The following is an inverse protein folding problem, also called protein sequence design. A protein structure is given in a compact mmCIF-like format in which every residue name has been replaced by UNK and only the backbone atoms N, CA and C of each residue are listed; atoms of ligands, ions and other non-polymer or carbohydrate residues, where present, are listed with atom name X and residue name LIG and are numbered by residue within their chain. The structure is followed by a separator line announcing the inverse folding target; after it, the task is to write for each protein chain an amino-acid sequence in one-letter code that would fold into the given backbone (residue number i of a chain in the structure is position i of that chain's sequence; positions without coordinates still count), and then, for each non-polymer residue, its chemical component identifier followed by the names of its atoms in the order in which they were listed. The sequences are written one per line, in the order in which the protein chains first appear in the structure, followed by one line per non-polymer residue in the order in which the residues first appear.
data_IF_704937850999
#
_entry.id   IF_704937850999
#
_cell.length_a   1.000
_cell.length_b   1.000
_cell.length_c   1.000
_cell.angle_alpha   90.00
_cell.angle_beta   90.00
_cell.angle_gamma   90.00
#
_symmetry.space_group_name_H-M   'P 1'
#
loop_
_entity.id
_entity.type
_entity.pdbx_description
1 polymer ?
#
# COMPACT_ATOMS: atom_id res chain seq x y z
N UNK A 1 -46.95 -6.08 -19.63
CA UNK A 1 -46.10 -6.19 -19.99
C UNK A 1 -44.78 -5.75 -18.66
N UNK A 2 -44.38 -7.57 -17.93
CA UNK A 2 -43.69 -7.05 -16.80
C UNK A 2 -42.36 -6.13 -17.73
N UNK A 3 -41.98 -5.41 -17.06
CA UNK A 3 -40.39 -4.50 -17.26
C UNK A 3 -39.51 -5.76 -16.79
N UNK A 4 -38.89 -5.74 -17.85
CA UNK A 4 -37.82 -6.94 -17.61
C UNK A 4 -36.45 -6.28 -16.69
N UNK A 5 -36.57 -7.51 -15.45
CA UNK A 5 -35.57 -7.28 -14.56
C UNK A 5 -34.27 -6.76 -14.53
N UNK A 6 -33.55 -7.17 -15.53
CA UNK A 6 -32.11 -6.83 -16.12
C UNK A 6 -31.98 -5.02 -16.93
N UNK A 7 -33.20 -4.98 -17.30
CA UNK A 7 -33.65 -3.28 -18.13
C UNK A 7 -33.84 -2.59 -16.72
N UNK A 8 -34.03 -2.84 -15.70
CA UNK A 8 -34.59 -2.17 -14.51
C UNK A 8 -33.32 -2.19 -13.87
N UNK A 9 -32.39 -3.15 -13.65
CA UNK A 9 -31.01 -2.81 -13.02
C UNK A 9 -30.35 -2.11 -13.84
N UNK A 10 -29.87 -2.35 -14.96
CA UNK A 10 -29.07 -1.29 -15.93
C UNK A 10 -29.53 0.36 -15.69
N UNK A 11 -31.06 0.31 -15.70
CA UNK A 11 -31.53 1.97 -15.58
C UNK A 11 -31.10 2.19 -14.27
N UNK A 12 -31.31 1.90 -13.24
CA UNK A 12 -30.45 1.81 -11.47
C UNK A 12 -29.00 2.71 -12.08
N UNK A 13 -28.26 1.34 -12.58
CA UNK A 13 -27.16 1.89 -12.45
C UNK A 13 -26.31 3.33 -13.37
N UNK A 14 -27.48 2.75 -14.61
CA UNK A 14 -27.06 4.48 -15.02
C UNK A 14 -27.53 5.58 -14.13
N UNK A 15 -29.07 5.37 -13.54
CA UNK A 15 -28.93 6.51 -12.84
C UNK A 15 -28.10 7.15 -11.75
N UNK A 16 -27.12 5.78 -11.67
CA UNK A 16 -25.89 6.43 -10.20
C UNK A 16 -24.86 7.11 -10.94
N UNK A 17 -24.79 6.94 -12.29
CA UNK A 17 -23.83 8.06 -13.09
C UNK A 17 -24.24 9.04 -13.45
N UNK A 18 -25.46 9.77 -12.93
CA UNK A 18 -26.18 11.17 -13.85
C UNK A 18 -25.41 12.48 -13.47
N UNK A 19 -24.71 13.13 -14.05
CA UNK A 19 -23.86 14.26 -13.91
C UNK A 19 -23.66 14.97 -12.89
N UNK A 20 -24.97 15.32 -12.22
CA UNK A 20 -25.57 15.58 -10.94
C UNK A 20 -25.31 14.92 -9.58
N UNK A 21 -25.24 13.95 -9.23
CA UNK A 21 -24.87 12.68 -8.57
C UNK A 21 -23.56 12.75 -8.72
N UNK A 22 -22.59 12.37 -9.41
CA UNK A 22 -21.37 12.77 -10.09
C UNK A 22 -20.68 14.00 -9.13
N UNK A 23 -20.79 14.69 -9.64
CA UNK A 23 -20.72 16.38 -9.15
C UNK A 23 -21.36 15.89 -7.74
N UNK A 24 -22.23 16.08 -7.05
CA UNK A 24 -22.32 15.52 -5.44
C UNK A 24 -21.42 14.91 -4.85
N UNK A 25 -20.94 13.48 -5.64
CA UNK A 25 -20.03 12.75 -4.72
C UNK A 25 -18.62 13.32 -5.00
N UNK A 26 -18.35 13.80 -6.32
CA UNK A 26 -17.08 14.82 -6.28
C UNK A 26 -16.87 15.81 -4.87
N UNK A 27 -18.08 16.55 -4.95
CA UNK A 27 -18.31 17.75 -3.58
C UNK A 27 -17.86 16.79 -2.52
N UNK A 28 -18.48 15.69 -2.12
CA UNK A 28 -18.09 15.05 -0.93
C UNK A 28 -17.15 14.32 -0.61
N UNK A 29 -16.21 13.78 -1.72
CA UNK A 29 -14.66 13.38 -1.13
C UNK A 29 -14.07 14.13 -1.00
N UNK A 30 -14.01 15.46 -1.70
CA UNK A 30 -13.03 16.72 -1.71
C UNK A 30 -13.42 17.51 -0.46
N UNK A 31 -14.58 17.70 0.24
CA UNK A 31 -14.81 17.50 1.33
C UNK A 31 -14.27 17.33 2.51
N UNK A 32 -14.18 15.84 2.69
CA UNK A 32 -13.93 14.85 3.40
C UNK A 32 -12.22 14.74 3.36
N UNK A 33 -11.87 14.79 2.22
CA UNK A 33 -10.72 15.18 2.09
C UNK A 33 -10.10 16.35 2.97
N UNK A 34 -10.15 17.58 2.53
CA UNK A 34 -10.00 18.50 3.32
C UNK A 34 -9.77 18.56 4.49
N UNK A 35 -11.29 17.95 5.36
CA UNK A 35 -11.13 17.97 6.57
C UNK A 35 -10.05 16.84 7.56
N UNK A 36 -9.88 15.29 6.64
CA UNK A 36 -8.87 14.89 6.93
C UNK A 36 -7.58 15.51 7.36
N UNK A 37 -7.08 16.03 5.75
CA UNK A 37 -5.85 16.75 5.99
C UNK A 37 -6.05 17.98 7.07
N UNK A 38 -6.88 18.88 7.26
CA UNK A 38 -6.96 19.93 8.37
C UNK A 38 -7.06 19.93 9.48
N UNK A 39 -7.20 18.23 10.03
CA UNK A 39 -7.75 17.78 11.15
C UNK A 39 -6.75 16.54 11.91
N UNK A 40 -5.29 16.43 10.68
CA UNK A 40 -4.24 15.35 10.55
C UNK A 40 -5.04 14.23 11.35
N UNK A 41 -6.14 13.65 10.43
CA UNK A 41 -6.72 12.31 10.60
C UNK A 41 -5.78 11.33 11.02
N UNK A 42 -6.00 10.49 11.99
CA UNK A 42 -4.99 9.27 12.05
C UNK A 42 -5.18 8.12 11.11
N UNK A 43 -5.61 8.48 10.05
CA UNK A 43 -6.18 6.95 9.47
C UNK A 43 -6.02 7.27 7.81
N UNK A 44 -5.91 8.73 7.68
CA UNK A 44 -6.22 9.00 5.73
C UNK A 44 -5.71 10.07 6.02
N UNK A 45 -4.93 10.43 5.07
CA UNK A 45 -4.01 11.72 4.46
C UNK A 45 -2.85 12.01 5.18
N UNK A 46 -2.44 10.32 5.22
CA UNK A 46 -1.17 10.35 6.18
C UNK A 46 -0.12 11.04 5.47
N UNK A 47 0.59 11.69 6.14
CA UNK A 47 1.96 12.04 6.11
C UNK A 47 3.37 10.86 5.83
N UNK A 48 3.38 11.13 5.03
CA UNK A 48 4.98 10.33 4.77
C UNK A 48 5.84 10.81 5.96
N UNK A 49 7.12 10.04 6.53
CA UNK A 49 7.35 10.25 7.28
C UNK A 49 9.06 10.27 6.66
N UNK A 50 9.66 11.32 7.37
CA UNK A 50 10.86 11.80 6.36
C UNK A 50 10.72 12.40 5.19
N UNK A 51 9.31 13.19 4.78
CA UNK A 51 9.02 13.41 3.87
C UNK A 51 9.51 15.03 3.55
N UNK A 52 10.93 15.09 3.11
CA UNK A 52 11.29 15.87 2.22
C UNK A 52 11.86 14.75 1.02
N UNK A 53 10.60 14.22 -0.11
CA UNK A 53 11.18 13.75 -1.25
C UNK A 53 11.73 15.04 -2.11
N UNK A 54 13.34 15.10 -1.85
CA UNK A 54 14.47 15.49 -2.76
C UNK A 54 14.17 14.42 -3.95
N UNK A 55 13.23 14.37 -5.07
CA UNK A 55 13.28 14.20 -6.05
C UNK A 55 14.65 14.22 -6.92
N UNK A 56 15.89 15.08 -6.90
CA UNK A 56 16.83 15.53 -7.13
C UNK A 56 17.70 14.35 -6.23
N UNK A 57 17.65 13.91 -5.00
CA UNK A 57 18.64 13.51 -4.44
C UNK A 57 18.81 12.11 -5.84
N UNK A 58 19.77 12.29 -6.45
CA UNK A 58 20.77 10.92 -7.02
C UNK A 58 21.35 10.21 -6.06
N UNK A 59 20.91 8.77 -5.63
CA UNK A 59 21.22 8.54 -4.25
C UNK A 59 21.32 6.68 -4.02
N UNK A 60 20.36 6.11 -4.70
CA UNK A 60 20.39 4.71 -4.75
C UNK A 60 21.15 4.00 -5.59
N UNK A 61 21.91 4.13 -5.78
CA UNK A 61 23.16 3.18 -6.77
C UNK A 61 23.39 1.58 -5.96
N UNK A 62 23.46 0.90 -7.33
CA UNK A 62 23.43 -0.56 -6.84
C UNK A 62 22.70 -1.51 -6.70
N UNK A 63 22.39 -2.60 -6.03
CA UNK A 63 21.65 -3.92 -5.90
C UNK A 63 20.76 -3.45 -4.39
N UNK A 64 19.17 -3.42 -4.62
CA UNK A 64 18.66 -3.59 -3.38
C UNK A 64 17.60 -4.81 -3.11
N UNK A 65 17.48 -5.17 -2.18
CA UNK A 65 16.24 -6.00 -1.65
C UNK A 65 15.00 -5.12 -1.89
N UNK A 66 14.18 -5.38 -2.68
CA UNK A 66 12.39 -4.92 -2.45
C UNK A 66 11.89 -6.19 -2.37
N UNK A 67 11.05 -5.57 -1.07
CA UNK A 67 9.83 -6.71 -0.47
C UNK A 67 8.76 -5.62 -0.90
N UNK A 68 7.37 -6.25 -1.21
CA UNK A 68 6.68 -5.94 -1.62
C UNK A 68 5.01 -6.60 -0.95
N UNK A 69 4.51 -6.30 -0.15
CA UNK A 69 3.42 -7.01 0.41
C UNK A 69 2.38 -5.79 -0.07
N UNK A 70 1.48 -6.83 -1.23
CA UNK A 70 0.14 -6.43 -1.30
C UNK A 70 -1.20 -7.27 -0.55
N UNK A 71 -2.14 -6.65 -0.96
CA UNK A 71 -3.90 -7.00 -0.21
C UNK A 71 -3.75 -9.57 -0.25
N UNK A 72 -3.30 -9.21 -1.67
CA UNK A 72 -3.41 -11.22 -2.05
C UNK A 72 -1.73 -11.43 -2.53
N UNK A 73 -1.07 -10.44 -2.66
CA UNK A 73 0.29 -11.05 -3.43
C UNK A 73 1.48 -10.59 -2.29
N UNK A 74 2.95 -11.60 -2.39
CA UNK A 74 3.82 -11.02 -1.78
C UNK A 74 5.22 -10.81 -2.77
N UNK A 75 5.52 -10.03 -2.84
CA UNK A 75 6.83 -10.25 -4.17
C UNK A 75 8.23 -9.39 -3.59
N UNK A 76 9.24 -10.55 -3.87
CA UNK A 76 10.71 -10.26 -3.32
C UNK A 76 11.56 -10.11 -4.61
N UNK A 77 12.60 -9.46 -4.76
CA UNK A 77 13.17 -8.99 -5.96
C UNK A 77 13.86 -8.54 -5.84
N UNK A 78 15.38 -8.22 -6.26
CA UNK A 78 16.77 -7.72 -6.09
C UNK A 78 16.56 -6.70 -7.32
N UNK A 79 16.58 -5.35 -6.96
CA UNK A 79 17.06 -4.30 -8.18
C UNK A 79 17.69 -3.49 -8.23
N UNK A 80 19.13 -3.53 -9.57
CA UNK A 80 20.20 -3.19 -9.65
C UNK A 80 19.72 -1.36 -10.01
N UNK A 81 19.56 -0.42 -9.56
CA UNK A 81 19.74 0.82 -10.04
C UNK A 81 21.51 1.24 -10.84
N UNK A 82 20.99 1.66 -11.67
CA UNK A 82 22.58 2.50 -12.79
C UNK A 82 22.63 3.56 -12.39
N UNK A 83 23.53 4.92 -12.12
CA UNK A 83 23.38 6.07 -11.98
C UNK A 83 23.65 6.34 -13.22
N UNK A 84 24.15 5.95 -14.36
CA UNK A 84 25.13 6.87 -15.23
C UNK A 84 23.68 7.01 -16.26
N UNK A 85 22.71 6.37 -16.28
CA UNK A 85 21.59 6.25 -16.96
C UNK A 85 20.69 6.88 -16.36
N UNK A 86 20.43 6.18 -15.18
CA UNK A 86 19.06 6.85 -14.39
C UNK A 86 18.00 5.19 -14.59
N UNK A 87 18.60 4.39 -15.25
CA UNK A 87 17.85 3.18 -15.24
C UNK A 87 17.92 2.17 -14.40
N UNK A 88 16.51 0.87 -14.43
CA UNK A 88 16.98 0.25 -12.85
C UNK A 88 16.84 -1.39 -13.69
N UNK A 89 17.26 -2.33 -13.19
CA UNK A 89 16.86 -3.46 -13.70
C UNK A 89 16.51 -4.57 -12.81
N UNK A 90 15.72 -5.60 -12.92
CA UNK A 90 15.13 -6.66 -11.84
C UNK A 90 16.31 -7.38 -11.91
N UNK A 91 17.27 -7.73 -11.16
CA UNK A 91 18.50 -8.81 -11.63
C UNK A 91 17.45 -10.24 -11.17
N UNK A 92 16.74 -10.43 -10.01
CA UNK A 92 16.41 -11.69 -10.05
C UNK A 92 14.75 -11.72 -9.35
N UNK A 93 14.11 -12.57 -8.93
CA UNK A 93 12.66 -11.93 -8.10
C UNK A 93 11.63 -13.01 -8.37
N UNK A 94 10.38 -13.03 -7.22
CA UNK A 94 9.88 -14.24 -7.13
C UNK A 94 8.82 -13.37 -6.67
N UNK A 95 7.36 -13.66 -7.07
CA UNK A 95 5.90 -13.65 -6.76
C UNK A 95 5.35 -14.80 -6.02
N UNK A 96 4.75 -14.60 -4.93
CA UNK A 96 3.81 -15.62 -4.23
C UNK A 96 2.49 -15.03 -3.92
N UNK A 97 1.53 -16.13 -5.22
CA UNK A 97 -0.21 -15.62 -4.21
C UNK A 97 0.08 -15.94 -2.21
N UNK A 98 -0.88 -15.35 -1.97
CA UNK A 98 -0.96 -15.44 -0.70
C UNK A 98 -3.04 -15.98 -0.28
N UNK A 99 -2.71 -17.23 0.27
CA UNK A 99 -4.16 -17.55 0.73
C UNK A 99 -4.78 -16.83 1.94
N UNK A 100 -6.18 -16.45 1.98
CA UNK A 100 -7.00 -16.40 3.09
C UNK A 100 -6.45 -17.15 4.57
N UNK A 101 -6.19 -17.49 4.26
CA UNK A 101 -6.06 -18.64 5.83
C UNK A 101 -4.41 -18.26 6.22
N UNK A 102 -3.99 -17.56 5.41
CA UNK A 102 -2.03 -17.01 5.64
C UNK A 102 -2.46 -15.82 6.58
N UNK A 103 -3.65 -15.12 6.13
CA UNK A 103 -3.80 -13.43 6.07
C UNK A 103 -3.63 -12.76 7.86
N UNK A 104 -2.52 -13.76 8.80
CA UNK A 104 -2.13 -13.19 9.81
C UNK A 104 -0.87 -12.42 9.96
N UNK A 105 -0.61 -11.42 9.86
CA UNK A 105 0.21 -10.49 10.36
C UNK A 105 0.60 -10.31 12.23
N UNK A 106 1.87 -11.80 12.08
CA UNK A 106 2.94 -12.26 13.22
C UNK A 106 4.15 -12.34 13.12
N UNK A 107 4.95 -12.55 14.22
CA UNK A 107 6.55 -12.78 14.11
C UNK A 107 6.47 -13.87 12.73
N UNK A 108 6.12 -15.23 13.15
CA UNK A 108 6.25 -15.87 12.38
C UNK A 108 5.70 -15.40 10.79
N UNK A 109 4.52 -14.54 10.55
CA UNK A 109 4.93 -14.23 8.93
C UNK A 109 6.07 -13.36 8.71
N UNK A 110 6.74 -12.70 9.68
CA UNK A 110 7.79 -11.79 9.10
C UNK A 110 8.88 -12.74 8.98
N UNK A 111 9.42 -13.91 9.96
CA UNK A 111 10.37 -14.68 9.35
C UNK A 111 10.11 -15.43 8.24
N UNK A 112 8.88 -16.08 7.80
CA UNK A 112 8.66 -16.95 6.44
C UNK A 112 8.89 -15.61 5.15
N UNK A 113 8.52 -14.32 5.30
CA UNK A 113 9.19 -13.37 4.38
C UNK A 113 10.72 -13.20 4.34
N UNK A 114 11.13 -13.24 5.55
CA UNK A 114 12.36 -12.94 5.70
C UNK A 114 13.70 -14.73 4.88
N UNK A 115 12.77 -15.44 5.07
CA UNK A 115 13.43 -17.01 5.01
C UNK A 115 12.98 -16.91 3.06
N UNK A 116 12.14 -16.69 2.76
CA UNK A 116 11.74 -16.21 1.36
C UNK A 116 13.12 -15.75 0.94
N UNK A 117 12.94 -14.33 1.53
CA UNK A 117 14.55 -13.69 1.19
C UNK A 117 15.85 -14.52 0.85
N UNK A 118 16.13 -14.97 1.92
CA UNK A 118 16.96 -15.75 1.80
C UNK A 118 17.24 -17.21 1.17
N UNK A 119 16.41 -17.90 0.85
CA UNK A 119 16.41 -18.91 0.25
C UNK A 119 15.89 -19.26 -1.52
N UNK A 120 14.87 -18.13 -1.47
CA UNK A 120 13.86 -18.25 -2.74
C UNK A 120 13.92 -17.55 -3.81
N UNK A 121 15.10 -16.43 -3.59
CA UNK A 121 15.55 -15.57 -4.59
C UNK A 121 16.70 -16.67 -5.10
N UNK A 122 17.12 -16.28 -6.66
CA UNK A 122 18.24 -16.79 -6.59
C UNK A 122 19.30 -15.48 -7.13
N UNK A 123 20.35 -15.87 -5.73
CA UNK A 123 20.86 -14.54 -5.74
C UNK A 123 22.26 -15.39 -6.60
N UNK A 124 22.41 -16.21 -7.10
CA UNK A 124 23.53 -16.46 -8.28
C UNK A 124 23.64 -15.49 -9.56
N UNK A 125 22.46 -14.88 -9.83
CA UNK A 125 22.45 -13.78 -10.53
C UNK A 125 23.21 -12.32 -9.90
N UNK A 126 22.87 -12.75 -8.34
CA UNK A 126 23.35 -11.39 -7.95
C UNK A 126 24.48 -11.64 -7.07
N UNK A 127 25.16 -12.37 -7.37
CA UNK A 127 26.13 -12.75 -6.42
C UNK A 127 26.03 -12.65 -4.81
N UNK A 128 25.31 -11.55 -4.01
CA UNK A 128 25.02 -12.11 -2.58
C UNK A 128 23.92 -11.22 -2.53
N UNK A 129 23.19 -11.63 -1.10
CA UNK A 129 22.13 -10.97 -0.42
C UNK A 129 22.31 -9.32 -0.37
N UNK A 130 21.67 -8.17 -1.08
CA UNK A 130 21.85 -7.13 -0.66
C UNK A 130 21.58 -6.63 0.41
N UNK A 131 22.80 -5.98 1.08
CA UNK A 131 22.86 -5.42 2.45
C UNK A 131 21.34 -4.09 2.44
N UNK A 132 21.12 -3.68 1.57
CA UNK A 132 19.93 -2.70 1.32
C UNK A 132 18.56 -3.36 1.39
N UNK A 133 17.96 -2.87 2.03
CA UNK A 133 16.43 -3.42 1.73
C UNK A 133 15.38 -2.09 1.81
N UNK A 134 14.19 -2.14 0.58
CA UNK A 134 13.44 -1.33 0.70
C UNK A 134 12.16 -2.42 0.73
N UNK A 135 10.77 -1.42 1.84
CA UNK A 135 9.79 -2.22 1.51
C UNK A 135 8.80 -1.31 0.95
N UNK A 136 7.58 -2.08 0.55
CA UNK A 136 6.43 -1.75 0.41
C UNK A 136 5.70 -2.60 0.94
N UNK A 137 4.51 -1.86 1.83
CA UNK A 137 3.95 -2.49 2.39
C UNK A 137 2.25 -1.82 2.36
N UNK A 138 1.51 -2.11 1.79
CA UNK A 138 -0.10 -1.56 1.58
C UNK A 138 -1.05 -1.81 2.09
N UNK A 139 -0.75 -1.33 3.59
CA UNK A 139 -1.29 -1.02 4.64
C UNK A 139 -1.11 0.12 5.56
N UNK A 140 -1.64 1.05 5.83
CA UNK A 140 -2.16 2.27 6.74
C UNK A 140 -0.85 2.29 7.41
N UNK A 141 0.30 3.20 7.43
CA UNK A 141 1.26 3.20 8.57
C UNK A 141 0.94 4.81 9.07
N UNK A 142 1.53 4.63 10.23
CA UNK A 142 1.72 6.28 10.47
C UNK A 142 3.05 6.72 10.58
N UNK A 143 3.56 8.07 11.05
CA UNK A 143 4.83 8.89 11.00
C UNK A 143 5.75 8.27 11.53
N UNK A 144 5.54 7.03 12.26
CA UNK A 144 6.69 5.94 13.14
C UNK A 144 7.23 4.89 12.44
N UNK A 145 6.33 4.60 11.00
CA UNK A 145 6.13 3.11 10.71
C UNK A 145 5.81 2.41 10.96
N UNK A 146 4.60 2.38 12.01
CA UNK A 146 3.74 1.54 13.05
C UNK A 146 2.18 1.42 12.04
N UNK A 147 1.73 0.01 12.05
CA UNK A 147 0.89 -0.13 11.27
C UNK A 147 -0.09 0.51 11.70
N UNK A 148 -1.19 0.90 11.37
CA UNK A 148 -2.53 1.67 12.03
C UNK A 148 -3.45 1.01 12.08
N UNK A 149 -3.73 0.10 10.99
CA UNK A 149 -4.88 -0.72 10.53
C UNK A 149 -4.85 -1.71 9.66
N UNK A 150 -5.43 -3.14 9.61
CA UNK A 150 -5.50 -3.99 8.22
C UNK A 150 -6.36 -4.26 7.68
N UNK A 151 -6.84 -4.61 6.77
CA UNK A 151 -7.90 -4.23 5.93
C UNK A 151 -7.34 -5.49 4.55
N UNK A 152 -9.09 -5.96 3.97
CA UNK A 152 -8.09 -6.78 2.74
C UNK A 152 -8.14 -8.05 3.63
N UNK A 153 -9.06 -8.58 3.96
CA UNK A 153 -8.93 -9.64 4.88
C UNK A 153 -8.03 -10.12 5.83
N UNK A 154 -7.12 -8.95 6.01
CA UNK A 154 -5.45 -8.95 7.56
C UNK A 154 -6.15 -8.77 8.13
N UNK A 155 -5.56 -9.60 9.01
CA UNK A 155 -5.47 -9.59 10.92
C UNK A 155 -3.79 -9.17 11.47
N UNK A 156 -3.90 -8.69 12.43
CA UNK A 156 -2.56 -8.28 13.00
C UNK A 156 -2.69 -8.62 13.85
N UNK A 157 -1.71 -8.99 15.00
CA UNK A 157 -0.92 -9.24 16.32
C UNK A 157 -1.12 -8.28 17.25
N UNK A 158 -1.75 -8.61 18.32
CA UNK A 158 -1.96 -7.42 19.18
C UNK A 158 -0.28 -6.39 19.28
N UNK A 159 0.51 -7.84 19.41
CA UNK A 159 2.39 -7.27 19.99
C UNK A 159 2.63 -6.65 19.12
N UNK A 160 2.23 -6.11 17.69
CA UNK A 160 2.76 -5.56 16.15
C UNK A 160 2.70 -4.41 16.21
N UNK A 161 0.80 -4.11 16.80
CA UNK A 161 0.37 -2.54 17.09
C UNK A 161 1.21 -1.39 17.30
N UNK A 162 2.31 -1.67 18.19
CA UNK A 162 3.16 -0.43 18.68
C UNK A 162 4.25 -0.39 17.74
N UNK A 163 5.11 -1.60 17.50
CA UNK A 163 6.11 -1.49 16.64
C UNK A 163 6.83 -1.03 15.23
N UNK A 164 7.32 -0.31 14.86
CA UNK A 164 7.78 -0.05 13.55
C UNK A 164 7.90 -1.56 12.67
N UNK A 165 7.85 -0.74 11.64
CA UNK A 165 7.69 -2.25 11.01
C UNK A 165 9.73 -2.18 10.56
N UNK A 166 10.16 -1.03 10.12
CA UNK A 166 11.75 -1.24 10.14
C UNK A 166 12.49 -2.01 11.11
N UNK A 167 12.27 -2.02 12.64
CA UNK A 167 12.60 -2.49 13.64
C UNK A 167 12.11 -3.59 13.71
N UNK A 168 10.91 -4.32 13.09
CA UNK A 168 10.25 -5.97 12.99
C UNK A 168 11.16 -6.72 11.98
N UNK A 169 11.31 -5.70 10.67
CA UNK A 169 12.26 -6.93 9.61
C UNK A 169 13.43 -6.77 9.88
N UNK A 170 14.27 -5.44 10.53
CA UNK A 170 15.59 -5.95 11.18
C UNK A 170 15.68 -6.97 12.31
N UNK A 171 14.53 -7.27 13.26
CA UNK A 171 14.90 -8.10 14.39
C UNK A 171 14.39 -9.53 13.28
N UNK A 172 14.11 -9.70 12.35
CA UNK A 172 13.47 -10.87 11.41
C UNK A 172 14.67 -11.55 10.96
N UNK A 173 15.28 -10.13 10.28
CA UNK A 173 16.84 -10.65 9.53
C UNK A 173 17.93 -11.02 10.57
N UNK A 174 18.09 -10.00 11.68
CA UNK A 174 19.05 -10.62 12.66
C UNK A 174 18.91 -11.94 13.00
N UNK A 175 17.48 -12.26 13.51
CA UNK A 175 17.69 -13.68 13.77
C UNK A 175 17.93 -15.54 13.36
N UNK A 176 18.27 -14.79 12.40
CA UNK A 176 18.99 -15.74 10.36
C UNK A 176 20.10 -15.66 10.38
N UNK A 177 20.72 -14.41 11.39
CA UNK A 177 22.13 -14.32 10.95
C UNK A 177 22.52 -13.17 9.72
N UNK A 178 21.62 -12.32 9.33
CA UNK A 178 21.63 -11.40 7.94
C UNK A 178 21.63 -10.44 8.71
N UNK A 179 22.57 -9.58 8.26
CA UNK A 179 22.91 -8.32 8.93
C UNK A 179 21.83 -7.45 7.40
N UNK A 180 20.89 -6.71 7.64
CA UNK A 180 20.37 -5.71 6.87
C UNK A 180 20.28 -4.01 7.23
N UNK A 181 20.35 -3.30 5.94
CA UNK A 181 19.68 -1.32 6.02
C UNK A 181 18.62 -1.85 5.66
N UNK A 182 17.53 -1.39 6.67
CA UNK A 182 16.34 -1.30 6.21
C UNK A 182 15.95 0.06 5.61
N UNK A 183 16.51 0.81 4.76
CA UNK A 183 16.16 2.20 4.12
C UNK A 183 15.24 2.55 4.54
N UNK A 184 13.84 2.10 4.21
CA UNK A 184 12.30 2.22 4.04
C UNK A 184 11.52 1.66 4.10
N UNK A 185 10.44 1.66 4.64
CA UNK A 185 9.10 0.97 4.80
C UNK A 185 8.08 1.95 4.22
N UNK A 186 7.26 2.34 3.39
CA UNK A 186 6.11 2.79 2.31
C UNK A 186 4.83 1.95 2.06
N UNK A 187 4.56 3.23 2.04
CA UNK A 187 2.48 2.64 1.55
C UNK A 187 2.70 2.50 0.31
N UNK A 188 2.23 1.20 -0.70
CA UNK A 188 2.06 1.16 -2.11
C UNK A 188 2.11 2.54 -3.38
N UNK A 189 0.66 3.74 -2.38
CA UNK A 189 0.32 4.83 -3.14
C UNK A 189 1.54 5.72 -3.21
N UNK A 190 2.62 5.69 -2.15
CA UNK A 190 3.82 5.94 -1.82
C UNK A 190 4.75 6.21 -3.19
N UNK A 191 4.53 4.35 -2.81
CA UNK A 191 6.03 3.95 -3.78
C UNK A 191 5.47 4.38 -5.42
N UNK A 192 4.69 4.00 -5.45
CA UNK A 192 3.92 4.49 -6.80
C UNK A 192 3.93 5.78 -7.10
N UNK A 193 3.70 7.10 -6.20
CA UNK A 193 3.87 8.50 -6.53
C UNK A 193 5.02 8.63 -6.49
N UNK A 194 6.85 8.09 -5.91
CA UNK A 194 7.78 8.58 -6.01
C UNK A 194 8.24 8.20 -7.72
N UNK A 195 7.14 7.83 -8.01
CA UNK A 195 7.81 7.01 -9.78
C UNK A 195 6.74 8.31 -10.34
N UNK A 196 5.68 8.26 -10.04
CA UNK A 196 5.15 9.13 -10.79
C UNK A 196 5.38 10.81 -11.17
N UNK A 197 6.37 10.96 -9.49
CA UNK A 197 6.88 12.54 -9.81
C UNK A 197 8.14 12.41 -10.92
N UNK A 198 8.53 11.59 -11.34
CA UNK A 198 9.60 11.22 -12.49
C UNK A 198 8.78 11.49 -13.55
N UNK A 199 7.72 11.15 -13.78
CA UNK A 199 7.30 11.54 -14.58
C UNK A 199 6.27 12.70 -15.00
N UNK A 200 6.45 13.68 -13.85
CA UNK A 200 5.53 14.95 -13.85
C UNK A 200 4.10 14.94 -12.95
N UNK A 201 3.95 13.91 -12.75
CA UNK A 201 2.46 13.94 -12.23
C UNK A 201 2.92 13.99 -9.97
N UNK A 202 1.60 14.72 -9.53
CA UNK A 202 1.61 15.12 -8.21
C UNK A 202 0.40 14.12 -8.12
N UNK A 203 0.01 13.68 -8.57
CA UNK A 203 -1.03 12.29 -7.81
C UNK A 203 -0.73 10.93 -8.34
N UNK A 204 -0.97 10.03 -7.76
CA UNK A 204 -0.88 8.57 -7.79
C UNK A 204 -2.29 7.87 -7.78
N UNK A 205 -2.68 7.09 -8.52
CA UNK A 205 -4.11 6.23 -7.94
C UNK A 205 -4.31 5.02 -8.09
N UNK A 206 -4.03 3.96 -7.19
CA UNK A 206 -4.09 2.57 -7.12
C UNK A 206 -5.02 1.86 -7.46
N UNK A 207 -5.64 1.02 -8.59
CA UNK A 207 -6.72 0.75 -8.84
C UNK A 207 -6.03 -1.00 -8.74
N UNK A 208 -6.88 -1.69 -7.84
CA UNK A 208 -6.31 -3.05 -7.88
C UNK A 208 -7.90 -3.81 -6.67
N UNK A 209 -7.03 -4.70 -5.83
CA UNK A 209 -7.77 -5.50 -4.66
C UNK A 209 -8.49 -4.29 -4.01
N UNK A 210 -7.74 -3.56 -3.31
CA UNK A 210 -8.72 -2.05 -3.10
C UNK A 210 -8.47 -0.61 -3.89
N UNK A 211 -8.97 0.41 -3.41
CA UNK A 211 -8.86 1.79 -4.00
C UNK A 211 -7.65 2.47 -3.10
N UNK A 212 -7.02 3.34 -3.56
CA UNK A 212 -5.51 4.15 -2.68
C UNK A 212 -4.93 5.43 -3.70
N UNK A 213 -4.68 6.60 -3.18
CA UNK A 213 -4.17 7.51 -3.64
C UNK A 213 -3.69 8.27 -2.54
N UNK A 214 -2.35 8.63 -3.60
CA UNK A 214 -1.16 9.36 -2.90
C UNK A 214 -1.24 10.59 -3.59
N UNK A 215 -0.47 11.73 -2.78
CA UNK A 215 -0.80 13.18 -3.44
C UNK A 215 0.72 13.88 -3.21
N UNK A 216 1.27 14.34 -4.00
CA UNK A 216 2.43 15.61 -3.66
C UNK A 216 2.19 16.57 -3.72
N UNK A 217 2.34 17.63 -2.38
CA UNK A 217 2.26 19.17 -2.35
C UNK A 217 3.49 19.67 -1.01
N UNK A 218 4.27 20.51 -1.73
CA UNK A 218 5.62 21.58 -1.05
C UNK A 218 6.56 20.37 -0.53
N UNK A 219 7.28 19.20 -1.92
CA UNK A 219 7.64 18.38 -1.38
C UNK A 219 7.48 17.36 0.06
N UNK A 220 6.21 17.27 0.25
CA UNK A 220 5.54 16.60 1.00
C UNK A 220 5.13 15.57 0.08
N UNK A 221 4.75 13.95 1.07
CA UNK A 221 3.77 12.55 0.14
C UNK A 221 2.60 12.80 1.19
N UNK A 222 1.49 12.77 0.60
CA UNK A 222 0.41 11.75 1.57
C UNK A 222 -0.51 11.00 1.38
N UNK A 223 -0.30 9.70 1.76
CA UNK A 223 -1.35 8.86 1.61
C UNK A 223 -2.49 9.35 2.08
N UNK A 224 -3.24 9.25 0.83
CA UNK A 224 -4.88 9.68 1.22
C UNK A 224 -5.41 8.39 2.13
N UNK A 225 -5.33 6.86 1.32
CA UNK A 225 -6.15 5.90 2.00
C UNK A 225 -7.76 6.33 1.35
N UNK A 226 -7.65 6.43 0.39
CA UNK A 226 -8.80 7.14 -0.62
C UNK A 226 -10.07 5.85 -0.54
N UNK A 227 -9.95 4.77 0.20
CA UNK A 227 -10.81 4.07 0.41
C UNK A 227 -11.98 3.95 1.95
N UNK A 228 -11.60 5.37 2.73
CA UNK A 228 -12.16 5.66 4.18
C UNK A 228 -13.12 6.83 3.67
N UNK A 229 -12.93 7.10 1.87
CA UNK A 229 -13.92 8.75 1.47
C UNK A 229 -14.75 7.93 0.65
N UNK A 230 -16.30 8.73 0.54
CA UNK A 230 -17.21 8.36 -0.38
C UNK A 230 -17.99 7.68 0.09
N UNK A 231 -18.82 7.37 1.31
CA UNK A 231 -19.88 6.63 1.74
C UNK A 231 -21.00 6.87 0.20
N UNK A 232 -21.32 5.56 0.03
CA UNK A 232 -22.70 5.34 -0.69
C UNK A 232 -23.56 6.93 0.34
N UNK A 233 -24.55 7.37 -0.19
CA UNK A 233 -25.51 8.12 0.56
C UNK A 233 -27.44 7.17 0.47
N UNK A 234 -27.27 6.37 -0.69
CA UNK A 234 -27.85 5.53 -0.34
C UNK A 234 -27.36 4.21 -0.80
N UNK A 235 -27.12 3.42 -0.16
CA UNK A 235 -26.50 1.78 -0.22
C UNK A 235 -27.31 0.87 -0.44
N UNK A 236 -27.05 -0.35 -1.39
CA UNK A 236 -28.15 -1.13 -1.90
C UNK A 236 -28.01 -1.99 -0.76
N UNK A 237 -29.38 -2.82 -0.26
CA UNK A 237 -29.71 -4.00 0.61
C UNK A 237 -28.14 -4.92 0.01
N UNK A 238 -27.72 -5.00 -1.08
CA UNK A 238 -26.44 -5.81 -1.63
C UNK A 238 -24.85 -5.56 -0.94
N UNK A 239 -25.19 -3.83 -0.47
CA UNK A 239 -23.61 -3.01 -0.27
C UNK A 239 -23.66 -3.92 1.24
N UNK A 240 -24.89 -3.29 1.82
CA UNK A 240 -25.23 -3.61 3.38
C UNK A 240 -24.83 -4.83 4.12
N UNK A 241 -24.91 -6.08 2.96
CA UNK A 241 -24.86 -7.32 2.82
C UNK A 241 -23.27 -7.58 2.90
N UNK A 242 -22.74 -7.24 1.61
CA UNK A 242 -21.23 -6.74 1.93
C UNK A 242 -20.39 -6.47 3.37
N UNK A 243 -21.01 -5.39 3.26
CA UNK A 243 -20.58 -4.82 4.99
C UNK A 243 -20.75 -5.20 6.33
N UNK A 244 -21.64 -6.33 5.98
CA UNK A 244 -22.47 -7.10 7.56
C UNK A 244 -21.63 -7.95 7.67
N UNK A 245 -21.36 -8.80 5.97
CA UNK A 245 -20.47 -9.80 6.08
C UNK A 245 -18.74 -10.38 6.15
N UNK A 246 -17.98 -8.92 5.91
CA UNK A 246 -16.73 -8.21 6.13
C UNK A 246 -16.90 -8.07 7.84
N UNK A 247 -16.17 -8.95 8.59
CA UNK A 247 -16.29 -8.68 10.01
C UNK A 247 -15.38 -7.33 10.15
N UNK A 248 -15.81 -5.99 10.11
CA UNK A 248 -15.11 -5.37 10.51
C UNK A 248 -14.86 -5.22 12.19
N UNK A 249 -13.41 -5.11 12.50
CA UNK A 249 -13.03 -5.01 13.70
C UNK A 249 -14.07 -3.62 14.46
N UNK A 250 -14.70 -3.86 14.93
CA UNK A 250 -15.62 -2.94 15.86
C UNK A 250 -13.95 -2.38 16.53
N UNK A 251 -14.25 -1.12 16.35
CA UNK A 251 -13.21 -0.05 17.03
C UNK A 251 -13.49 0.40 18.54
#
# INVERSE_FOLDING_TARGET
MTVDSDTLVIKRVRASFESSKVAHLDGLILNQIERAYSCDSPISMLRMSGASVDITETRTQGRHLCIELGGSTLRIGIVEFHSDSGDFKMVAGKRWDIDESLKLVNDEFFEDIVMKCIEDIDFKAAGELPHSVCITWSFPLDPKGRIITMGKGWTLDKQLETSPLHSVFKAAFDKHGVRVDVKRVVNDSISLMMFALTKGSNMALVLGTGVNMCLARDSTLYNVELGFFGSLEQPTEYDLLLDESVSVPTF
#
